data_IF_516881104476
#
_entry.id   IF_516881104476
#
_cell.length_a   1.000
_cell.length_b   1.000
_cell.length_c   1.000
_cell.angle_alpha   90.00
_cell.angle_beta   90.00
_cell.angle_gamma   90.00
#
_symmetry.space_group_name_H-M   'P 1'
#
loop_
_entity.id
_entity.type
_entity.pdbx_description
1 polymer ?
#
# COMPACT_ATOMS: atom_id res chain seq x y z
N UNK A 1 6.27 -14.44 1.85
CA UNK A 1 7.97 -13.91 2.41
C UNK A 1 7.03 -12.63 3.40
N UNK A 2 6.36 -11.71 2.99
CA UNK A 2 5.56 -11.12 4.20
C UNK A 2 4.74 -12.15 5.69
N UNK A 3 4.69 -13.27 5.62
CA UNK A 3 4.18 -13.80 6.94
C UNK A 3 5.55 -14.21 7.41
N UNK A 4 6.66 -14.77 6.68
CA UNK A 4 7.84 -14.87 7.86
C UNK A 4 8.22 -13.38 8.12
N UNK A 5 8.27 -12.88 7.59
CA UNK A 5 8.80 -11.26 8.46
C UNK A 5 8.07 -11.12 9.29
N UNK A 6 6.62 -11.18 9.06
CA UNK A 6 6.22 -10.62 10.49
C UNK A 6 6.15 -11.53 11.42
N UNK A 7 6.01 -13.15 11.39
CA UNK A 7 6.95 -13.77 12.63
C UNK A 7 7.66 -13.88 12.86
N UNK A 8 8.91 -13.03 12.14
CA UNK A 8 10.27 -13.59 12.65
C UNK A 8 9.97 -11.86 13.70
N UNK A 9 9.43 -10.51 13.09
CA UNK A 9 9.63 -9.67 14.00
C UNK A 9 8.58 -9.21 15.26
N UNK A 10 7.52 -10.40 15.01
CA UNK A 10 6.49 -10.47 15.75
C UNK A 10 7.72 -11.79 17.43
N UNK A 11 8.40 -12.47 16.22
CA UNK A 11 9.32 -13.33 17.65
C UNK A 11 10.32 -12.22 18.50
N UNK A 12 10.99 -11.71 17.71
CA UNK A 12 11.96 -11.00 18.11
C UNK A 12 10.99 -9.84 19.18
N UNK A 13 9.56 -9.85 18.98
CA UNK A 13 8.86 -8.70 19.82
C UNK A 13 8.93 -9.39 21.08
N UNK A 14 8.58 -10.73 21.03
CA UNK A 14 7.85 -11.65 22.36
C UNK A 14 9.15 -11.51 23.47
N UNK A 15 10.46 -11.93 22.42
CA UNK A 15 11.64 -12.08 23.37
C UNK A 15 12.59 -11.13 23.77
N UNK A 16 11.97 -9.37 23.09
CA UNK A 16 12.08 -8.12 24.40
C UNK A 16 11.82 -8.44 24.98
N UNK A 17 9.90 -8.71 24.89
CA UNK A 17 9.35 -8.85 26.20
C UNK A 17 9.45 -9.61 27.52
N UNK A 18 9.79 -10.78 27.17
CA UNK A 18 10.29 -11.70 28.48
C UNK A 18 11.39 -11.34 28.93
N UNK A 19 12.72 -10.85 27.89
CA UNK A 19 13.43 -10.07 28.67
C UNK A 19 13.14 -9.25 29.51
N UNK A 20 12.78 -8.09 29.45
CA UNK A 20 11.84 -6.98 30.08
C UNK A 20 11.39 -7.78 31.33
N UNK A 21 10.48 -8.87 31.13
CA UNK A 21 10.16 -9.46 32.41
C UNK A 21 11.01 -9.53 33.58
N UNK A 22 12.42 -10.75 32.78
CA UNK A 22 13.57 -10.76 33.31
C UNK A 22 14.32 -9.81 34.35
N UNK A 23 14.55 -8.61 33.67
CA UNK A 23 14.77 -7.52 33.80
C UNK A 23 14.15 -6.80 34.97
N UNK A 24 12.99 -6.81 35.70
CA UNK A 24 12.54 -6.32 36.81
C UNK A 24 12.53 -7.18 38.38
N UNK A 25 13.31 -8.76 37.81
CA UNK A 25 13.85 -9.75 38.65
C UNK A 25 14.98 -9.36 39.24
N UNK A 26 15.61 -8.22 38.25
CA UNK A 26 17.24 -8.51 38.28
C UNK A 26 17.63 -6.89 39.34
N UNK A 27 18.38 -7.03 40.86
CA UNK A 27 19.05 -5.70 41.19
C UNK A 27 19.38 -4.64 40.66
N UNK A 28 19.05 -3.38 40.07
CA UNK A 28 19.30 -2.32 39.55
C UNK A 28 20.26 -2.11 39.69
N UNK A 29 21.31 -1.59 38.78
CA UNK A 29 22.77 -1.24 38.75
C UNK A 29 23.57 -2.34 39.23
N UNK A 30 23.33 -3.46 38.89
CA UNK A 30 23.87 -4.91 39.17
C UNK A 30 24.45 -5.13 38.11
N UNK A 31 25.68 -5.50 37.41
CA UNK A 31 26.24 -5.74 36.41
C UNK A 31 25.37 -7.30 35.24
N UNK A 32 24.82 -7.70 35.77
CA UNK A 32 23.71 -8.46 35.22
C UNK A 32 22.19 -7.96 34.89
N UNK A 33 22.35 -6.66 35.20
CA UNK A 33 20.73 -5.77 34.98
C UNK A 33 21.85 -4.76 33.98
N UNK A 34 22.52 -4.55 34.07
CA UNK A 34 23.47 -3.31 32.98
C UNK A 34 23.37 -4.12 31.45
N UNK A 35 23.88 -5.69 32.12
CA UNK A 35 23.96 -6.25 30.70
C UNK A 35 22.87 -6.63 29.76
N UNK A 36 21.96 -6.91 30.63
CA UNK A 36 20.26 -7.80 30.47
C UNK A 36 19.48 -6.17 29.74
N UNK A 37 19.83 -4.71 30.39
CA UNK A 37 19.49 -3.73 29.94
C UNK A 37 19.86 -3.43 28.52
N UNK A 38 21.22 -3.12 28.07
CA UNK A 38 21.86 -3.17 26.77
C UNK A 38 21.54 -4.26 25.70
N UNK A 39 21.52 -5.72 26.20
CA UNK A 39 20.77 -6.54 25.38
C UNK A 39 19.40 -5.87 24.54
N UNK A 40 18.55 -5.71 25.86
CA UNK A 40 17.31 -5.15 24.97
C UNK A 40 17.28 -3.97 24.08
N UNK A 41 18.04 -2.89 24.86
CA UNK A 41 18.06 -1.63 24.13
C UNK A 41 18.36 -2.42 22.19
N UNK A 42 19.71 -3.11 22.39
CA UNK A 42 20.05 -3.23 21.21
C UNK A 42 19.39 -4.09 19.76
N UNK A 43 18.05 -5.19 20.55
CA UNK A 43 16.94 -5.99 20.05
C UNK A 43 15.73 -5.21 19.73
N UNK A 44 15.65 -3.48 20.76
CA UNK A 44 14.96 -3.03 20.19
C UNK A 44 14.68 -1.97 19.03
N UNK A 45 16.34 -1.74 18.85
CA UNK A 45 16.83 -0.76 18.07
C UNK A 45 16.69 -1.77 17.05
N UNK A 46 17.13 -3.14 16.68
CA UNK A 46 17.16 -3.86 15.45
C UNK A 46 15.16 -4.28 15.10
N UNK A 47 14.91 -4.45 15.94
CA UNK A 47 13.26 -4.57 15.79
C UNK A 47 12.63 -2.97 14.80
N UNK A 48 13.04 -1.57 15.56
CA UNK A 48 12.55 -0.73 14.99
C UNK A 48 13.32 -0.29 13.45
N UNK A 49 14.86 -1.21 13.67
CA UNK A 49 15.20 -0.83 12.44
C UNK A 49 14.57 -1.55 10.96
N UNK A 50 14.23 -2.88 11.43
CA UNK A 50 13.87 -3.65 10.50
C UNK A 50 12.09 -3.50 10.14
N UNK A 51 11.51 -2.95 11.01
CA UNK A 51 10.20 -2.59 10.94
C UNK A 51 9.91 -1.33 9.89
N UNK A 52 10.97 -0.30 10.33
CA UNK A 52 11.09 0.53 9.29
C UNK A 52 11.86 0.29 7.58
N UNK A 53 12.66 -0.30 7.60
CA UNK A 53 12.88 -0.61 6.31
C UNK A 53 12.42 -1.78 5.95
N UNK A 54 11.21 -2.55 6.71
CA UNK A 54 10.13 -2.96 5.83
C UNK A 54 9.06 -2.20 5.08
N UNK A 55 8.35 -1.35 6.01
CA UNK A 55 7.75 -0.19 5.42
C UNK A 55 7.82 0.26 4.44
N UNK A 56 9.46 0.79 4.25
CA UNK A 56 9.96 1.24 3.31
C UNK A 56 9.82 0.61 1.93
N UNK A 57 10.28 -0.68 1.78
CA UNK A 57 10.43 -1.85 1.34
C UNK A 57 8.64 -2.06 0.29
N UNK A 58 7.62 -1.96 1.45
CA UNK A 58 6.58 -2.32 1.18
C UNK A 58 5.99 -0.91 0.48
N UNK A 59 6.13 0.03 0.77
CA UNK A 59 5.61 1.68 0.05
C UNK A 59 6.31 1.50 -1.24
N UNK A 60 7.64 1.45 -1.45
CA UNK A 60 8.29 1.04 -2.73
C UNK A 60 7.59 0.64 -3.72
N UNK A 61 6.87 -0.52 -3.31
CA UNK A 61 6.55 -1.98 -3.98
C UNK A 61 5.26 -1.56 -4.77
N UNK A 62 4.55 -0.88 -3.75
CA UNK A 62 3.06 -0.38 -3.81
C UNK A 62 3.20 0.60 -4.43
N UNK A 63 3.71 1.69 -4.40
CA UNK A 63 4.25 2.46 -5.23
C UNK A 63 4.12 2.40 -6.41
N UNK A 64 5.61 1.22 -6.77
CA UNK A 64 5.79 0.45 -8.08
C UNK A 64 4.53 0.00 -9.03
N UNK A 65 3.85 -1.18 -8.17
CA UNK A 65 3.30 -1.39 -8.70
C UNK A 65 1.93 -0.45 -9.13
N UNK A 66 1.22 0.03 -8.21
CA UNK A 66 0.36 1.23 -8.79
C UNK A 66 0.54 2.17 -9.96
N UNK A 67 2.21 2.40 -10.12
CA UNK A 67 2.71 3.25 -11.45
C UNK A 67 2.10 2.28 -12.73
N UNK A 68 2.73 1.58 -12.77
CA UNK A 68 2.87 0.38 -13.77
C UNK A 68 1.44 -0.23 -14.27
N UNK A 69 0.48 0.12 -13.13
CA UNK A 69 -0.99 -0.53 -12.97
C UNK A 69 -1.55 0.50 -13.65
N UNK A 70 -1.29 1.85 -13.46
CA UNK A 70 -2.13 3.08 -14.09
C UNK A 70 -1.13 3.08 -15.35
N UNK A 71 -0.27 3.25 -15.72
CA UNK A 71 0.63 3.31 -17.01
C UNK A 71 -0.38 1.81 -17.96
N UNK A 72 -0.65 0.65 -17.56
CA UNK A 72 -1.63 -0.11 -18.28
C UNK A 72 -2.75 0.60 -18.32
N UNK A 73 -3.79 1.41 -17.48
CA UNK A 73 -4.78 1.64 -17.62
C UNK A 73 -4.75 2.69 -18.87
N UNK A 74 -3.58 3.79 -18.68
CA UNK A 74 -3.67 5.04 -19.73
C UNK A 74 -3.59 4.63 -20.99
N UNK A 75 -2.47 3.17 -21.37
CA UNK A 75 -2.53 2.54 -22.60
C UNK A 75 -3.57 1.87 -22.92
N UNK A 76 -4.42 1.23 -22.64
CA UNK A 76 -5.48 0.58 -22.65
C UNK A 76 -6.64 1.30 -23.08
N UNK A 77 -6.62 2.37 -22.36
CA UNK A 77 -7.56 3.79 -22.72
C UNK A 77 -7.70 4.10 -24.35
N UNK A 78 -6.33 4.47 -24.06
CA UNK A 78 -5.41 5.10 -25.81
C UNK A 78 -6.05 3.83 -26.55
N UNK A 79 -5.89 2.79 -26.60
CA UNK A 79 -5.82 1.36 -27.34
C UNK A 79 -7.86 1.90 -27.50
N UNK A 80 -8.37 1.51 -27.14
CA UNK A 80 -9.73 1.63 -26.62
C UNK A 80 -10.52 2.81 -27.16
N UNK A 81 -9.64 4.25 -27.28
CA UNK A 81 -10.30 5.81 -27.65
C UNK A 81 -10.47 5.66 -29.37
N UNK A 82 -8.82 4.87 -29.58
CA UNK A 82 -8.07 4.83 -31.14
C UNK A 82 -9.36 4.16 -31.80
N UNK A 83 -9.94 3.42 -31.24
CA UNK A 83 -10.64 1.74 -31.54
C UNK A 83 -11.88 2.37 -31.97
N UNK A 84 -12.41 3.15 -30.80
CA UNK A 84 -13.80 4.07 -31.16
C UNK A 84 -13.87 5.21 -31.86
N UNK A 85 -13.00 5.56 -32.15
CA UNK A 85 -12.71 7.10 -32.87
C UNK A 85 -12.36 8.37 -31.94
N UNK A 86 -12.48 8.27 -30.75
CA UNK A 86 -12.78 8.75 -29.54
C UNK A 86 -11.18 10.08 -29.59
N UNK A 87 -11.45 11.47 -29.70
CA UNK A 87 -9.91 12.17 -29.94
C UNK A 87 -9.26 12.32 -28.35
N UNK A 88 -10.79 12.69 -27.63
CA UNK A 88 -11.08 12.84 -25.97
C UNK A 88 -11.21 12.13 -24.83
N UNK A 89 -10.24 11.41 -24.28
CA UNK A 89 -11.16 10.84 -23.21
C UNK A 89 -10.65 11.58 -21.49
N UNK A 90 -12.39 11.64 -21.01
CA UNK A 90 -11.61 12.08 -19.60
C UNK A 90 -12.40 11.19 -18.51
N UNK A 91 -11.59 11.47 -17.43
CA UNK A 91 -11.76 10.64 -15.96
C UNK A 91 -13.63 11.33 -15.64
N UNK A 92 -14.25 9.79 -14.89
CA UNK A 92 -15.59 10.20 -14.91
C UNK A 92 -15.55 10.14 -13.54
N UNK A 93 -15.63 10.75 -12.64
CA UNK A 93 -15.94 10.65 -11.12
C UNK A 93 -17.45 10.55 -10.86
N UNK A 94 -18.23 10.16 -9.91
CA UNK A 94 -19.55 10.44 -9.10
C UNK A 94 -19.48 11.45 -7.70
N UNK A 95 -19.63 12.60 -7.86
CA UNK A 95 -19.69 13.62 -6.56
C UNK A 95 -20.50 13.50 -5.58
N UNK A 96 -20.05 12.26 -4.10
CA UNK A 96 -20.84 12.31 -3.42
C UNK A 96 -21.45 13.95 -2.72
N UNK A 97 -22.17 14.20 -2.13
CA UNK A 97 -22.40 15.35 -1.11
C UNK A 97 -23.94 14.77 -0.75
N UNK A 98 -23.64 15.13 0.84
CA UNK A 98 -22.86 16.52 1.17
C UNK A 98 -21.12 15.62 1.85
N UNK A 99 -20.23 16.58 1.21
CA UNK A 99 -18.85 16.32 1.36
C UNK A 99 -18.73 15.93 2.97
N UNK A 100 -17.80 15.08 3.65
CA UNK A 100 -17.51 14.78 5.04
C UNK A 100 -16.82 16.42 5.75
N UNK A 101 -15.96 16.95 4.97
CA UNK A 101 -15.46 18.51 5.10
C UNK A 101 -14.82 19.11 3.98
N UNK A 102 -14.73 20.49 4.45
CA UNK A 102 -14.61 21.46 3.57
C UNK A 102 -13.17 21.09 2.57
N UNK A 103 -12.42 20.65 3.57
CA UNK A 103 -10.82 20.02 2.85
C UNK A 103 -11.04 19.42 1.52
N UNK A 104 -12.15 18.10 1.72
CA UNK A 104 -12.25 16.85 0.52
C UNK A 104 -13.41 17.71 0.03
N UNK A 105 -14.19 18.74 0.15
CA UNK A 105 -14.69 19.27 -0.48
C UNK A 105 -14.14 20.13 -1.43
N UNK A 106 -13.22 20.40 -1.21
CA UNK A 106 -12.39 21.40 -1.77
C UNK A 106 -11.49 20.84 -2.68
N UNK A 107 -11.07 19.04 -2.64
CA UNK A 107 -10.42 18.20 -3.27
C UNK A 107 -11.00 18.15 -4.62
N UNK A 108 -12.44 17.21 -4.17
CA UNK A 108 -13.18 17.02 -5.41
C UNK A 108 -13.90 18.21 -5.93
N UNK A 109 -13.61 19.95 -5.66
CA UNK A 109 -13.84 20.63 -6.72
C UNK A 109 -12.68 20.62 -7.57
N UNK A 110 -11.68 20.39 -7.39
CA UNK A 110 -10.09 20.59 -7.78
C UNK A 110 -9.65 19.29 -8.74
N UNK A 111 -10.11 18.12 -8.70
CA UNK A 111 -10.04 16.84 -9.44
C UNK A 111 -10.79 16.55 -10.13
N UNK A 112 -12.35 16.75 -10.16
CA UNK A 112 -13.40 16.80 -10.57
C UNK A 112 -13.59 17.27 -12.19
N UNK A 113 -12.88 16.39 -13.15
CA UNK A 113 -12.62 16.88 -14.62
C UNK A 113 -13.94 17.20 -15.39
N UNK A 114 -14.94 16.19 -14.86
CA UNK A 114 -16.23 16.11 -16.03
C UNK A 114 -17.40 16.38 -15.21
N UNK A 115 -17.69 17.38 -15.72
CA UNK A 115 -18.91 18.25 -14.75
C UNK A 115 -20.52 17.83 -15.57
N UNK A 116 -20.54 17.56 -16.81
CA UNK A 116 -21.47 16.80 -17.37
C UNK A 116 -20.93 16.35 -18.93
N UNK A 117 -21.93 14.99 -18.93
CA UNK A 117 -21.63 14.14 -20.15
C UNK A 117 -23.16 13.83 -20.69
N UNK A 118 -23.87 14.43 -21.73
CA UNK A 118 -25.08 14.95 -21.78
C UNK A 118 -25.48 12.70 -22.45
N UNK A 119 -25.02 11.83 -21.78
CA UNK A 119 -25.20 10.17 -22.33
C UNK A 119 -23.94 10.07 -23.46
N UNK A 120 -22.97 10.60 -22.92
CA UNK A 120 -21.43 9.98 -23.70
C UNK A 120 -21.45 8.56 -23.73
N UNK A 121 -20.45 8.04 -24.31
CA UNK A 121 -20.03 6.83 -24.47
C UNK A 121 -19.16 6.62 -23.23
N UNK A 122 -19.65 5.77 -21.89
CA UNK A 122 -18.49 5.60 -21.10
C UNK A 122 -17.51 4.00 -21.14
N UNK A 123 -16.63 3.92 -21.78
CA UNK A 123 -15.62 2.94 -22.20
C UNK A 123 -15.21 2.34 -20.67
N UNK A 124 -15.64 2.49 -19.70
CA UNK A 124 -14.43 1.51 -18.40
C UNK A 124 -14.42 0.27 -18.19
N UNK A 125 -16.31 -0.04 -18.12
CA UNK A 125 -16.20 -1.55 -18.61
C UNK A 125 -15.22 -2.32 -19.81
N UNK A 126 -15.17 -1.31 -20.64
CA UNK A 126 -14.11 -2.37 -21.85
C UNK A 126 -12.76 -2.17 -21.60
N UNK A 127 -12.47 -0.97 -20.89
CA UNK A 127 -10.94 -0.88 -20.44
C UNK A 127 -10.89 -1.57 -19.24
N UNK A 128 -11.44 -2.02 -18.37
CA UNK A 128 -11.31 -2.92 -17.00
C UNK A 128 -11.40 -4.47 -18.03
N UNK A 129 -11.99 -4.89 -18.69
CA UNK A 129 -12.35 -6.13 -19.41
C UNK A 129 -10.75 -6.63 -19.78
N UNK A 130 -10.20 -5.33 -20.61
CA UNK A 130 -8.82 -6.34 -21.37
C UNK A 130 -7.97 -5.41 -20.46
N UNK A 131 -7.42 -4.84 -19.08
CA UNK A 131 -6.69 -4.83 -18.20
C UNK A 131 -6.73 -6.12 -17.49
N UNK A 132 -8.00 -6.83 -17.40
CA UNK A 132 -8.66 -8.42 -16.84
C UNK A 132 -7.60 -9.46 -17.40
N UNK A 133 -8.16 -9.40 -18.84
CA UNK A 133 -7.38 -10.12 -19.38
C UNK A 133 -6.00 -10.08 -19.66
N UNK A 134 -5.26 -9.30 -19.77
CA UNK A 134 -3.91 -9.40 -19.74
C UNK A 134 -3.43 -9.33 -18.54
N UNK A 135 -4.10 -9.72 -17.41
CA UNK A 135 -3.21 -9.50 -15.95
C UNK A 135 -3.39 -10.99 -15.82
N UNK A 136 -4.33 -11.91 -16.55
CA UNK A 136 -4.89 -12.99 -16.23
C UNK A 136 -3.70 -13.70 -17.11
N UNK A 137 -3.53 -13.03 -18.42
CA UNK A 137 -2.08 -13.40 -19.00
C UNK A 137 -1.01 -13.67 -18.33
N UNK A 138 -0.50 -12.32 -17.67
CA UNK A 138 0.88 -12.41 -16.86
C UNK A 138 1.47 -13.48 -15.93
N UNK A 139 2.08 -14.15 -16.25
CA UNK A 139 2.42 -15.66 -15.18
C UNK A 139 2.60 -14.85 -13.43
N UNK A 140 1.59 -15.17 -12.93
CA UNK A 140 1.39 -15.38 -11.57
C UNK A 140 2.77 -15.09 -10.75
N UNK A 141 2.99 -13.96 -10.57
CA UNK A 141 4.34 -13.50 -9.19
C UNK A 141 3.33 -13.74 -8.09
N UNK A 142 3.40 -14.20 -7.30
CA UNK A 142 2.78 -15.20 -6.38
C UNK A 142 2.57 -13.91 -5.43
N UNK A 143 1.95 -12.61 -5.98
CA UNK A 143 1.22 -11.58 -4.52
C UNK A 143 -0.14 -12.69 -3.86
N UNK A 144 0.25 -13.06 -2.96
CA UNK A 144 -1.05 -13.65 -1.93
C UNK A 144 -1.46 -12.56 -1.07
N UNK A 145 -2.48 -11.72 -1.69
CA UNK A 145 -3.18 -11.33 -0.19
C UNK A 145 -4.18 -12.19 0.11
N UNK A 146 -3.50 -12.66 1.56
CA UNK A 146 -4.09 -13.28 2.50
C UNK A 146 -5.87 -13.02 2.74
N UNK A 147 -6.77 -13.14 2.82
CA UNK A 147 -7.66 -13.10 3.85
C UNK A 147 -7.70 -13.55 5.10
#
# INVERSE_FOLDING_TARGET
EQDRIIAELQRLSKDIEAERAGLRTLKEGSSDHLALMREILTKQASLQAQQEFHKRQMEFKDQRWTEELYKDILRITGEVAEQKGLDLVFESDEIELPAPSATELMMTIRTHKLLYSGGCLDITDEVMARLDAEESEKPKTKTNSAK
#
